data_IF_226354978599
#
_entry.id   IF_226354978599
#
_cell.length_a   1.000
_cell.length_b   1.000
_cell.length_c   1.000
_cell.angle_alpha   90.00
_cell.angle_beta   90.00
_cell.angle_gamma   90.00
#
_symmetry.space_group_name_H-M   'P 1'
#
loop_
_entity.id
_entity.type
_entity.pdbx_description
1 polymer ?
#
# COMPACT_ATOMS: atom_id res chain seq x y z
N UNK A 1 4.98 12.84 19.93
CA UNK A 1 4.34 11.42 19.71
C UNK A 1 5.06 9.54 20.22
N UNK A 2 6.46 10.10 19.82
CA UNK A 2 7.33 8.83 20.16
C UNK A 2 7.52 8.40 21.55
N UNK A 3 7.69 9.73 22.07
CA UNK A 3 8.34 9.61 23.35
C UNK A 3 6.81 9.13 24.05
N UNK A 4 5.71 9.34 24.19
CA UNK A 4 4.63 8.92 24.50
C UNK A 4 3.91 6.99 24.07
N UNK A 5 4.60 7.11 23.00
CA UNK A 5 4.29 5.51 22.69
C UNK A 5 4.87 4.53 23.39
N UNK A 6 6.63 5.27 23.91
CA UNK A 6 7.57 4.44 24.71
C UNK A 6 6.98 4.37 26.20
N UNK A 7 6.46 5.63 26.60
CA UNK A 7 5.92 5.86 27.73
C UNK A 7 4.90 4.65 28.12
N UNK A 8 3.91 4.59 26.50
CA UNK A 8 2.98 3.50 27.19
C UNK A 8 3.25 2.52 26.77
N UNK A 9 4.11 2.01 26.34
CA UNK A 9 4.38 0.44 25.90
C UNK A 9 5.10 0.12 27.55
N UNK A 10 5.94 0.94 27.97
CA UNK A 10 6.74 0.65 29.57
C UNK A 10 5.50 0.22 30.46
N UNK A 11 4.50 1.31 30.56
CA UNK A 11 3.36 1.32 31.09
C UNK A 11 2.42 -0.18 30.78
N UNK A 12 2.31 -0.55 29.75
CA UNK A 12 1.67 -1.75 29.65
C UNK A 12 1.71 -2.86 30.09
N UNK A 13 3.48 -2.83 30.04
CA UNK A 13 4.67 -4.48 30.65
C UNK A 13 4.65 -4.62 31.92
N UNK A 14 4.43 -3.31 32.64
CA UNK A 14 4.25 -2.79 33.75
C UNK A 14 2.77 -3.27 34.07
N UNK A 15 1.75 -3.28 33.54
CA UNK A 15 0.79 -4.09 33.89
C UNK A 15 0.42 -5.23 33.80
N UNK A 16 0.78 -5.61 32.59
CA UNK A 16 0.56 -7.02 32.46
C UNK A 16 1.65 -8.31 33.57
N UNK A 17 2.83 -7.61 33.77
CA UNK A 17 3.70 -8.22 34.72
C UNK A 17 2.53 -8.64 35.86
N UNK A 18 1.98 -7.29 36.41
CA UNK A 18 1.10 -7.56 38.01
C UNK A 18 0.06 -8.16 37.97
N UNK A 19 -0.39 -8.58 36.35
CA UNK A 19 -1.45 -9.92 35.89
C UNK A 19 -0.60 -11.19 36.46
N UNK A 20 0.75 -11.40 35.78
CA UNK A 20 1.22 -12.29 36.30
C UNK A 20 1.06 -13.32 34.77
N UNK A 21 1.04 -12.84 33.44
CA UNK A 21 1.39 -12.79 32.51
C UNK A 21 2.85 -13.60 32.15
N UNK A 22 3.57 -14.65 31.85
CA UNK A 22 4.94 -14.86 31.88
C UNK A 22 5.04 -14.46 30.50
N UNK A 23 5.14 -13.21 29.99
CA UNK A 23 5.43 -12.77 28.63
C UNK A 23 7.42 -12.72 29.06
N UNK A 24 8.27 -13.56 27.95
CA UNK A 24 9.29 -13.34 27.47
C UNK A 24 9.75 -12.04 26.61
N UNK A 25 9.83 -10.78 27.45
CA UNK A 25 10.19 -9.53 26.83
C UNK A 25 11.13 -9.13 26.05
N UNK A 26 12.65 -10.63 26.08
CA UNK A 26 12.94 -10.19 25.37
C UNK A 26 13.29 -10.34 23.66
N UNK A 27 11.93 -10.95 23.67
CA UNK A 27 11.47 -11.43 22.27
C UNK A 27 10.09 -10.17 22.13
N UNK A 28 9.76 -9.30 22.87
CA UNK A 28 9.05 -8.00 22.14
C UNK A 28 9.29 -7.59 20.82
N UNK A 29 8.43 -7.34 20.17
CA UNK A 29 8.53 -6.55 19.40
C UNK A 29 7.92 -5.38 19.02
N UNK A 30 8.30 -4.15 18.34
CA UNK A 30 8.24 -2.53 18.42
C UNK A 30 7.92 -2.88 17.00
N UNK A 31 6.84 -2.15 16.44
CA UNK A 31 6.46 -1.45 15.26
C UNK A 31 7.17 -0.36 14.52
N UNK A 32 6.94 0.32 15.70
CA UNK A 32 7.73 2.19 15.72
C UNK A 32 8.98 1.97 15.70
N UNK A 33 9.36 0.86 15.52
CA UNK A 33 11.26 0.88 15.56
C UNK A 33 12.08 1.12 13.94
N UNK A 34 12.73 1.67 13.94
CA UNK A 34 14.13 1.68 12.45
C UNK A 34 14.06 0.38 11.94
N UNK A 35 14.55 -0.86 13.12
CA UNK A 35 14.30 -2.27 12.62
C UNK A 35 13.63 -3.20 12.20
N UNK A 36 12.64 -2.20 12.18
CA UNK A 36 11.00 -3.25 11.91
C UNK A 36 10.63 -2.47 11.34
N UNK A 37 10.44 -1.33 11.17
CA UNK A 37 9.78 -0.82 9.86
C UNK A 37 10.67 -0.65 8.34
N UNK A 38 11.85 -0.66 8.53
CA UNK A 38 12.95 -0.66 7.53
C UNK A 38 12.66 -1.69 6.36
N UNK A 39 11.65 -3.18 7.07
CA UNK A 39 11.42 -3.88 6.11
C UNK A 39 9.93 -3.62 5.27
N UNK A 40 8.82 -3.22 5.87
CA UNK A 40 8.13 -2.15 5.44
C UNK A 40 8.28 -1.17 4.48
N UNK A 41 9.32 -0.25 4.32
CA UNK A 41 9.76 0.29 3.66
C UNK A 41 10.45 -0.19 2.25
N UNK A 42 11.15 -0.93 2.54
CA UNK A 42 11.82 -2.16 1.69
C UNK A 42 10.82 -2.79 0.90
N UNK A 43 9.99 -3.74 1.47
CA UNK A 43 8.48 -3.86 0.70
C UNK A 43 7.65 -2.93 -0.26
N UNK A 44 7.57 -1.85 0.13
CA UNK A 44 7.12 -0.64 -0.60
C UNK A 44 7.97 -0.81 -1.18
N UNK A 45 8.87 0.06 -1.59
CA UNK A 45 10.10 -0.14 -2.73
C UNK A 45 10.34 -0.93 -3.80
N UNK A 46 10.15 -2.54 -3.19
CA UNK A 46 10.13 -3.34 -4.44
C UNK A 46 8.81 -3.44 -4.82
N UNK A 47 7.89 -2.76 -4.68
CA UNK A 47 6.04 -3.05 -5.29
C UNK A 47 6.16 -1.44 -6.25
N UNK A 48 6.94 -0.08 -5.62
CA UNK A 48 7.14 0.66 -6.25
C UNK A 48 7.90 0.42 -7.69
N UNK A 49 8.88 -0.17 -7.68
CA UNK A 49 9.78 -0.49 -8.72
C UNK A 49 9.24 -2.10 -9.45
N UNK A 50 7.72 -2.31 -9.23
CA UNK A 50 7.24 -3.11 -10.20
C UNK A 50 5.76 -3.27 -10.90
N UNK A 51 5.63 -3.80 -12.14
CA UNK A 51 4.11 -3.51 -12.27
C UNK A 51 3.56 -5.07 -12.30
N UNK A 52 2.34 -5.28 -12.75
CA UNK A 52 1.89 -6.86 -12.56
C UNK A 52 1.53 -6.89 -13.98
N UNK A 53 2.46 -8.27 -14.56
CA UNK A 53 1.55 -8.45 -15.89
C UNK A 53 0.95 -10.03 -15.99
N UNK A 54 -0.01 -9.84 -16.74
CA UNK A 54 -1.15 -10.99 -16.70
C UNK A 54 -0.85 -11.37 -17.53
N UNK A 55 0.21 -11.29 -18.56
CA UNK A 55 0.72 -12.55 -19.32
C UNK A 55 1.96 -13.62 -18.31
N UNK A 56 2.25 -13.21 -17.22
CA UNK A 56 3.10 -14.05 -16.95
C UNK A 56 2.60 -14.09 -15.59
N UNK A 57 1.18 -13.82 -15.33
CA UNK A 57 0.64 -13.81 -13.84
C UNK A 57 1.78 -13.61 -12.88
N UNK A 58 2.43 -12.58 -12.68
CA UNK A 58 3.18 -12.39 -11.84
C UNK A 58 3.99 -10.38 -11.95
N UNK A 59 4.31 -10.23 -10.63
CA UNK A 59 5.24 -8.91 -10.75
C UNK A 59 6.69 -8.91 -11.51
N UNK A 60 6.80 -7.65 -12.20
CA UNK A 60 7.77 -7.53 -13.24
C UNK A 60 8.69 -6.25 -12.89
N UNK A 61 10.08 -5.69 -12.59
CA UNK A 61 10.70 -4.55 -13.04
C UNK A 61 10.12 -4.13 -13.77
N UNK A 62 9.63 -2.24 -12.97
CA UNK A 62 9.13 -1.48 -14.00
C UNK A 62 10.34 -1.18 -15.11
N UNK A 63 11.09 -1.30 -15.13
CA UNK A 63 12.68 -1.07 -16.32
C UNK A 63 12.13 -1.59 -17.12
N UNK A 64 11.85 -2.59 -17.28
CA UNK A 64 11.62 -3.89 -18.66
C UNK A 64 10.33 -3.33 -19.48
N UNK A 65 9.15 -2.69 -18.34
CA UNK A 65 7.65 -2.17 -19.53
C UNK A 65 8.45 -0.42 -19.73
N UNK A 66 9.53 0.06 -18.79
CA UNK A 66 10.15 1.17 -19.67
C UNK A 66 10.72 0.88 -20.65
N UNK A 67 11.44 0.00 -20.82
CA UNK A 67 11.88 -0.68 -22.17
C UNK A 67 11.32 -1.20 -23.45
N UNK A 68 10.36 -1.98 -23.02
CA UNK A 68 9.38 -2.33 -24.09
C UNK A 68 8.87 -1.24 -24.69
N UNK A 69 8.19 0.31 -23.99
CA UNK A 69 7.32 0.88 -24.22
C UNK A 69 8.45 1.86 -25.55
N UNK A 70 9.83 1.92 -24.39
CA UNK A 70 10.81 2.62 -25.99
C UNK A 70 10.50 1.56 -27.43
N UNK A 71 10.37 0.32 -27.67
CA UNK A 71 10.37 -0.57 -28.50
C UNK A 71 9.17 -0.36 -29.04
N UNK A 72 8.21 -0.66 -28.52
CA UNK A 72 6.68 -0.93 -28.96
C UNK A 72 5.42 -0.18 -28.49
N UNK A 73 5.77 1.10 -28.03
CA UNK A 73 4.63 1.74 -27.06
C UNK A 73 3.82 0.69 -25.96
N UNK A 74 2.37 0.88 -26.07
CA UNK A 74 1.76 0.14 -25.33
C UNK A 74 0.97 -1.07 -26.56
N UNK A 75 1.94 -1.47 -27.43
CA UNK A 75 1.31 -2.62 -28.47
C UNK A 75 1.32 -3.99 -28.04
N UNK A 76 0.83 -5.03 -27.64
CA UNK A 76 0.33 -6.62 -27.28
C UNK A 76 0.81 -6.08 -25.49
N UNK A 77 0.88 -5.31 -24.42
CA UNK A 77 0.73 -5.03 -23.74
C UNK A 77 -0.02 -5.52 -22.90
N UNK A 78 -0.15 -6.69 -22.20
CA UNK A 78 -1.14 -7.02 -21.15
C UNK A 78 -0.71 -7.04 -19.67
N UNK A 79 -1.32 -5.82 -19.36
CA UNK A 79 -0.56 -4.59 -17.72
C UNK A 79 -1.48 -4.47 -16.90
N UNK A 80 -1.35 -4.62 -15.50
CA UNK A 80 -2.19 -3.96 -14.73
C UNK A 80 -2.64 -2.46 -14.99
N UNK A 81 -3.05 -1.59 -14.44
CA UNK A 81 -3.28 -0.13 -14.97
C UNK A 81 -4.29 0.94 -14.21
N UNK A 82 -3.83 1.55 -13.69
CA UNK A 82 -5.26 2.71 -13.55
C UNK A 82 -6.13 2.59 -14.05
N UNK A 83 -5.84 3.29 -15.47
CA UNK A 83 -6.38 3.57 -16.62
C UNK A 83 -5.30 3.44 -18.01
N UNK A 84 -6.47 2.75 -18.87
CA UNK A 84 -5.99 1.89 -20.26
C UNK A 84 -5.28 3.34 -20.96
N UNK A 85 -4.24 2.70 -21.38
CA UNK A 85 -3.59 4.34 -22.26
C UNK A 85 -3.10 3.06 -23.48
N UNK A 86 -2.89 4.26 -24.65
CA UNK A 86 -2.69 4.07 -25.76
C UNK A 86 -1.79 4.83 -26.35
N UNK A 87 -0.15 3.99 -26.65
CA UNK A 87 0.16 5.21 -27.12
C UNK A 87 1.53 4.52 -27.91
N UNK A 88 2.21 4.84 -29.08
CA UNK A 88 3.19 4.44 -29.71
C UNK A 88 4.65 4.40 -29.22
N UNK A 89 5.48 4.05 -30.02
CA UNK A 89 7.18 3.69 -29.10
C UNK A 89 7.57 5.58 -29.57
N UNK A 90 7.76 6.12 -30.93
CA UNK A 90 7.82 7.27 -30.98
C UNK A 90 7.07 8.40 -30.38
N UNK A 91 5.59 8.22 -29.58
CA UNK A 91 5.33 9.01 -28.96
C UNK A 91 6.07 9.05 -27.30
N UNK A 92 5.89 7.70 -27.07
CA UNK A 92 6.87 7.75 -25.70
C UNK A 92 8.54 8.32 -25.72
N UNK A 93 8.87 7.95 -26.56
CA UNK A 93 10.62 8.39 -27.07
C UNK A 93 9.99 9.85 -26.95
N UNK A 94 9.17 10.28 -27.71
CA UNK A 94 9.06 12.17 -27.43
C UNK A 94 8.83 12.73 -25.85
N UNK A 95 8.35 11.91 -25.07
CA UNK A 95 7.64 12.29 -24.19
C UNK A 95 8.97 13.05 -23.16
N UNK A 96 8.86 13.83 -22.30
CA UNK A 96 9.95 14.35 -21.57
C UNK A 96 10.06 12.99 -19.86
N UNK A 97 11.23 13.08 -19.43
CA UNK A 97 11.19 12.41 -17.97
C UNK A 97 10.33 12.12 -17.12
N UNK A 98 9.37 13.61 -17.34
CA UNK A 98 8.59 13.96 -16.49
C UNK A 98 7.56 13.31 -16.33
N UNK A 99 6.82 13.41 -17.53
CA UNK A 99 5.74 12.37 -18.42
C UNK A 99 6.06 11.14 -18.43
N UNK A 100 6.62 10.53 -18.95
CA UNK A 100 7.42 8.96 -18.91
C UNK A 100 7.19 8.83 -17.22
N UNK A 101 7.39 8.98 -16.32
CA UNK A 101 7.60 9.30 -14.86
C UNK A 101 5.79 8.85 -14.23
N UNK A 102 5.05 9.99 -15.07
CA UNK A 102 3.52 10.16 -15.02
C UNK A 102 3.08 8.48 -15.60
N UNK A 103 3.11 8.55 -16.52
CA UNK A 103 2.77 7.03 -17.23
C UNK A 103 3.22 5.76 -16.16
N UNK A 104 4.65 5.85 -16.42
CA UNK A 104 4.94 4.80 -15.50
C UNK A 104 3.75 4.33 -13.93
N UNK A 105 3.23 5.50 -13.45
CA UNK A 105 2.87 5.72 -12.27
C UNK A 105 1.36 4.80 -12.77
N UNK A 106 0.94 4.70 -13.57
CA UNK A 106 -0.22 4.39 -14.09
C UNK A 106 -0.19 3.10 -14.07
N UNK A 107 1.14 2.18 -14.15
CA UNK A 107 1.21 0.70 -13.71
C UNK A 107 2.16 0.15 -12.79
N UNK A 108 2.64 1.02 -12.10
CA UNK A 108 3.42 0.50 -10.99
C UNK A 108 2.67 -0.34 -9.79
N UNK A 109 2.98 -1.02 -8.79
CA UNK A 109 1.99 -1.22 -7.71
C UNK A 109 2.25 -0.90 -6.84
N UNK A 110 2.99 0.12 -6.26
CA UNK A 110 2.03 1.50 -5.26
C UNK A 110 2.45 2.22 -6.14
N UNK A 111 1.36 3.01 -6.08
CA UNK A 111 0.96 4.28 -7.03
C UNK A 111 -0.07 5.44 -6.13
N UNK A 112 0.14 6.43 -6.52
CA UNK A 112 -0.21 7.81 -6.37
C UNK A 112 -1.43 7.95 -6.73
N UNK A 113 -2.47 8.06 -5.56
CA UNK A 113 -3.96 8.92 -6.09
C UNK A 113 -4.80 9.42 -5.46
N UNK A 114 -5.71 10.09 -5.97
CA UNK A 114 -6.78 10.78 -5.40
C UNK A 114 -7.94 9.95 -4.53
N UNK A 115 -8.02 9.80 -2.90
CA UNK A 115 -8.98 9.04 -2.41
C UNK A 115 -9.71 9.51 -1.80
N UNK A 116 -10.84 8.97 -1.28
CA UNK A 116 -11.91 9.71 -0.68
C UNK A 116 -11.45 9.01 0.78
N UNK A 117 -11.15 9.93 1.74
CA UNK A 117 -11.28 9.33 3.35
C UNK A 117 -11.82 9.93 4.09
N UNK A 118 -12.28 9.14 5.21
CA UNK A 118 -12.43 9.78 6.27
C UNK A 118 -11.57 10.68 7.63
N UNK A 119 -11.87 11.96 7.01
CA UNK A 119 -11.31 13.09 7.88
C UNK A 119 -11.42 13.66 8.90
N UNK A 120 -11.14 13.75 10.48
CA UNK A 120 -11.76 13.87 11.91
C UNK A 120 -10.69 15.16 11.51
N UNK A 121 -11.10 16.73 11.52
CA UNK A 121 -10.55 17.87 12.14
C UNK A 121 -10.18 18.16 13.42
N UNK A 122 -10.80 17.40 14.09
CA UNK A 122 -10.50 17.47 15.95
C UNK A 122 -9.33 17.03 16.24
N UNK A 123 -9.10 15.52 15.83
CA UNK A 123 -8.38 14.58 15.69
C UNK A 123 -6.95 15.00 15.09
N UNK A 124 -7.64 15.48 13.67
CA UNK A 124 -6.26 16.20 12.70
C UNK A 124 -5.30 14.96 12.05
N UNK A 125 -6.67 13.72 12.00
CA UNK A 125 -6.24 12.64 11.51
C UNK A 125 -6.92 11.98 10.07
N UNK A 126 -6.14 11.20 9.66
CA UNK A 126 -7.70 10.17 8.44
C UNK A 126 -7.59 8.88 9.44
N UNK A 127 -9.27 8.56 9.97
CA UNK A 127 -9.56 7.11 10.02
C UNK A 127 -9.83 6.45 9.63
N UNK A 128 -9.76 4.44 9.99
CA UNK A 128 -10.29 3.66 9.49
C UNK A 128 -11.91 3.46 9.36
N UNK A 129 -12.34 3.01 8.33
CA UNK A 129 -13.75 2.50 8.79
C UNK A 129 -14.76 2.61 9.69
N UNK A 130 -14.02 1.29 10.51
CA UNK A 130 -14.40 0.91 11.78
C UNK A 130 -13.80 1.74 13.09
N UNK A 131 -13.06 3.15 12.43
CA UNK A 131 -12.85 3.86 14.09
C UNK A 131 -14.13 5.40 13.72
N UNK A 132 -15.65 5.30 12.41
CA UNK A 132 -16.75 6.31 12.09
C UNK A 132 -17.70 5.21 12.81
N UNK A 133 -18.28 5.65 14.03
CA UNK A 133 -19.52 5.05 14.00
C UNK A 133 -20.77 6.20 13.28
N UNK A 134 -21.91 5.91 13.17
CA UNK A 134 -22.75 7.09 13.02
C UNK A 134 -22.07 8.40 12.40
N UNK A 135 -21.06 8.73 11.65
CA UNK A 135 -20.43 9.59 11.33
C UNK A 135 -19.82 10.37 12.09
N UNK A 136 -19.27 9.57 13.15
CA UNK A 136 -18.53 10.54 14.39
C UNK A 136 -17.40 9.37 14.32
N UNK A 137 -16.33 9.59 14.60
CA UNK A 137 -14.74 9.31 15.31
C UNK A 137 -15.54 8.52 16.72
N UNK A 138 -15.17 7.20 17.12
CA UNK A 138 -15.29 6.33 17.95
C UNK A 138 -14.35 6.95 19.74
N UNK A 139 -13.50 7.50 19.12
CA UNK A 139 -12.50 8.46 19.85
C UNK A 139 -13.02 9.61 20.03
N UNK A 140 -13.55 10.04 20.86
CA UNK A 140 -13.61 11.05 21.29
C UNK A 140 -15.47 11.51 20.74
N UNK A 141 -16.18 10.89 20.27
CA UNK A 141 -17.22 11.55 19.80
C UNK A 141 -17.07 12.81 18.31
N UNK A 142 -16.26 13.16 17.71
CA UNK A 142 -15.73 13.75 16.64
C UNK A 142 -16.89 13.72 15.65
N UNK A 143 -17.29 14.72 14.77
CA UNK A 143 -17.58 15.10 13.20
C UNK A 143 -16.66 14.04 12.79
N UNK A 144 -16.78 13.27 11.48
CA UNK A 144 -16.15 12.89 10.31
C UNK A 144 -16.78 13.39 9.14
N UNK A 145 -15.64 13.76 8.48
CA UNK A 145 -16.13 14.09 7.48
C UNK A 145 -15.47 13.62 6.09
N UNK A 146 -15.79 13.24 4.48
CA UNK A 146 -15.08 12.73 3.34
C UNK A 146 -14.76 13.98 2.97
N UNK A 147 -13.61 13.42 3.08
CA UNK A 147 -12.17 14.05 1.88
C UNK A 147 -11.27 13.65 0.98
N UNK A 148 -11.46 14.42 -0.25
CA UNK A 148 -10.62 14.08 -1.24
C UNK A 148 -8.59 13.96 -0.85
N UNK A 149 -7.78 13.41 -0.70
CA UNK A 149 -6.79 13.39 -0.28
C UNK A 149 -5.73 12.88 -1.03
N UNK A 150 -4.25 12.87 -1.71
CA UNK A 150 -3.45 12.29 -2.27
C UNK A 150 -2.97 11.17 -1.42
N UNK A 151 -3.05 9.69 -1.68
CA UNK A 151 -2.65 8.63 -0.96
C UNK A 151 -1.51 7.77 -1.33
N UNK A 152 -0.72 7.09 -0.96
CA UNK A 152 -0.05 5.93 -1.50
C UNK A 152 -1.21 5.30 -1.76
N UNK A 153 -1.64 4.33 -2.94
CA UNK A 153 -2.21 3.28 -3.25
C UNK A 153 -1.22 2.02 -3.70
N UNK A 154 -1.50 0.72 -2.81
CA UNK A 154 -0.96 -0.48 -3.32
C UNK A 154 -2.28 -1.27 -4.64
N UNK A 155 -1.90 -1.89 -5.79
CA UNK A 155 -2.24 -2.56 -6.61
C UNK A 155 -3.04 -3.76 -6.21
N UNK A 156 -3.55 -4.04 -5.33
CA UNK A 156 -3.74 -5.49 -4.34
C UNK A 156 -4.94 -6.18 -5.44
N UNK A 157 -5.41 -5.74 -6.28
CA UNK A 157 -6.80 -6.23 -6.88
C UNK A 157 -5.83 -6.65 -8.75
N UNK A 158 -5.12 -6.48 -8.33
CA UNK A 158 -4.66 -6.83 -10.07
C UNK A 158 -3.82 -8.31 -9.60
N UNK A 159 -4.21 -9.00 -8.18
CA UNK A 159 -3.50 -9.81 -7.71
C UNK A 159 -5.01 -10.76 -7.58
N UNK A 160 -6.22 -10.16 -7.24
CA UNK A 160 -6.99 -11.05 -7.02
C UNK A 160 -7.61 -12.43 -7.93
N UNK A 161 -7.61 -12.29 -9.11
CA UNK A 161 -7.81 -13.39 -9.68
C UNK A 161 -7.14 -14.40 -9.67
N UNK A 162 -5.76 -14.23 -9.41
CA UNK A 162 -4.46 -15.44 -8.51
C UNK A 162 -4.59 -16.07 -7.47
N UNK A 163 -5.55 -14.59 -6.54
CA UNK A 163 -5.53 -15.19 -5.25
C UNK A 163 -6.79 -16.28 -5.02
N UNK A 164 -7.98 -15.52 -6.22
CA UNK A 164 -9.44 -16.47 -5.93
C UNK A 164 -8.95 -18.42 -6.63
N UNK A 165 -7.94 -18.43 -7.78
CA UNK A 165 -7.33 -19.54 -8.48
C UNK A 165 -6.69 -20.28 -7.06
N UNK A 166 -5.76 -19.62 -6.58
CA UNK A 166 -4.91 -20.50 -5.52
C UNK A 166 -5.54 -21.26 -4.55
N UNK A 167 -6.92 -20.62 -4.41
CA UNK A 167 -7.91 -21.22 -3.02
C UNK A 167 -8.14 -22.47 -3.42
N UNK A 168 -7.91 -22.62 -4.73
CA UNK A 168 -8.87 -24.19 -4.93
C UNK A 168 -7.05 -25.43 -5.15
N UNK A 169 -5.60 -24.77 -4.64
CA UNK A 169 -4.56 -25.38 -4.62
C UNK A 169 -4.37 -25.70 -3.26
N UNK A 170 -5.23 -25.39 -2.25
CA UNK A 170 -4.92 -25.49 -0.63
C UNK A 170 -5.99 -26.62 -0.29
N UNK A 171 -5.34 -27.57 0.63
CA UNK A 171 -6.00 -28.36 1.56
C UNK A 171 -6.33 -27.83 2.89
N UNK A 172 -8.27 -27.64 2.58
CA UNK A 172 -8.60 -26.96 3.83
C UNK A 172 -8.74 -27.73 4.78
N UNK A 173 -8.63 -27.44 5.87
CA UNK A 173 -9.34 -28.12 7.51
C UNK A 173 -10.51 -28.64 7.61
N UNK A 174 -11.02 -29.85 7.57
CA UNK A 174 -12.58 -30.38 8.09
C UNK A 174 -12.97 -29.02 8.96
#
# INVERSE_FOLDING_TARGET
PALTTEQNINRYREQMDKIGFCYDWDREVRTCEPEYYHWTQWAFLKMYDHYYSFTEQKARPIAELKEAFCHSGTEGLSAACTTPMTFTAEEWNSYSEREQEQVLQNYRLAYRADTMVNWCPQLGTVLANDEVIDGVSERGGYPVEQKKMRQWCLRVSAYAQRLLDGLQTIEWSN
#
